data_IF_813675853042
#
_entry.id   IF_813675853042
#
_cell.length_a   1.000
_cell.length_b   1.000
_cell.length_c   1.000
_cell.angle_alpha   90.00
_cell.angle_beta   90.00
_cell.angle_gamma   90.00
#
_symmetry.space_group_name_H-M   'P 1'
#
loop_
_entity.id
_entity.type
_entity.pdbx_description
1 polymer ?
#
# COMPACT_ATOMS: atom_id res chain seq x y z
N UNK A 1 50.10 59.44 22.77
CA UNK A 1 50.71 58.05 23.79
C UNK A 1 49.65 57.42 24.21
N UNK A 2 49.85 56.05 24.40
CA UNK A 2 48.89 54.92 25.00
C UNK A 2 48.22 54.19 24.21
N UNK A 3 48.51 52.88 23.33
CA UNK A 3 47.53 51.99 22.84
C UNK A 3 46.98 51.11 23.97
N UNK A 4 45.42 50.22 22.86
CA UNK A 4 45.46 48.96 23.23
C UNK A 4 43.74 48.64 23.55
N UNK A 5 42.87 48.41 22.81
CA UNK A 5 43.89 46.77 22.15
C UNK A 5 43.10 45.63 23.19
N UNK A 6 41.80 45.24 23.27
CA UNK A 6 41.26 43.90 23.76
C UNK A 6 40.39 43.34 22.85
N UNK A 7 40.77 42.63 21.73
CA UNK A 7 39.66 41.35 21.48
C UNK A 7 39.23 40.69 22.11
N UNK A 8 38.34 40.08 22.12
CA UNK A 8 37.93 39.14 23.45
C UNK A 8 38.17 37.88 22.66
N UNK A 9 39.41 37.15 22.66
CA UNK A 9 39.28 35.40 22.42
C UNK A 9 38.50 34.88 23.12
N UNK A 10 37.39 34.52 22.27
CA UNK A 10 36.46 33.16 23.05
C UNK A 10 37.27 32.15 22.93
N UNK A 11 37.63 31.64 24.07
CA UNK A 11 38.23 30.25 23.98
C UNK A 11 37.21 29.32 23.63
N UNK A 12 36.98 28.75 22.92
CA UNK A 12 35.81 28.00 22.59
C UNK A 12 36.50 26.53 23.41
N UNK A 13 35.94 26.16 23.73
CA UNK A 13 35.91 24.52 24.27
C UNK A 13 35.98 23.29 23.58
N UNK A 14 37.16 22.08 24.01
CA UNK A 14 37.26 21.14 23.02
C UNK A 14 35.85 20.47 22.93
N UNK A 15 35.28 20.32 23.88
CA UNK A 15 34.24 19.73 24.32
C UNK A 15 33.08 20.16 23.34
N UNK A 16 32.98 21.15 22.97
CA UNK A 16 31.58 21.76 22.08
C UNK A 16 31.98 21.29 20.87
N UNK A 17 33.11 20.67 19.95
CA UNK A 17 33.05 20.48 19.02
C UNK A 17 33.20 18.63 18.84
N UNK A 18 32.81 18.25 19.46
CA UNK A 18 32.40 16.57 19.79
C UNK A 18 30.76 16.23 19.48
N UNK A 19 29.50 17.30 19.79
CA UNK A 19 28.11 17.47 20.02
C UNK A 19 27.97 17.28 18.45
N UNK A 20 28.38 18.03 17.35
CA UNK A 20 28.16 18.29 16.27
C UNK A 20 27.89 17.78 15.18
N UNK A 21 28.91 16.14 15.80
CA UNK A 21 29.15 15.27 14.62
C UNK A 21 28.37 14.32 14.84
N UNK A 22 27.83 13.96 15.77
CA UNK A 22 27.39 12.85 16.43
C UNK A 22 25.65 13.09 15.91
N UNK A 23 25.18 13.66 15.41
CA UNK A 23 23.25 14.57 15.27
C UNK A 23 23.34 13.96 13.54
N UNK A 24 24.32 13.94 12.43
CA UNK A 24 23.94 13.28 11.33
C UNK A 24 23.74 12.27 10.87
N UNK A 25 24.10 11.27 11.25
CA UNK A 25 24.20 9.53 11.73
C UNK A 25 23.11 9.19 11.71
N UNK A 26 22.11 9.55 12.30
CA UNK A 26 20.50 8.72 12.72
C UNK A 26 19.31 8.94 11.57
N UNK A 27 19.71 10.07 11.16
CA UNK A 27 18.23 9.91 10.51
C UNK A 27 18.53 9.79 9.07
N UNK A 28 19.11 8.81 8.19
CA UNK A 28 19.01 8.21 7.05
C UNK A 28 18.77 6.82 7.10
N UNK A 29 18.94 6.06 7.95
CA UNK A 29 18.28 4.73 7.87
C UNK A 29 16.57 4.74 8.38
N UNK A 30 16.31 5.96 8.72
CA UNK A 30 14.71 5.68 9.55
C UNK A 30 13.83 5.98 8.33
N UNK A 31 14.62 6.80 6.94
CA UNK A 31 13.83 7.38 6.20
C UNK A 31 13.54 5.99 5.17
N UNK A 32 14.54 5.52 4.91
CA UNK A 32 14.14 4.11 4.16
C UNK A 32 12.98 2.80 4.90
N UNK A 33 13.27 2.75 6.19
CA UNK A 33 12.45 1.62 6.62
C UNK A 33 10.74 2.14 6.63
N UNK A 34 10.40 3.54 6.84
CA UNK A 34 9.25 4.14 6.65
C UNK A 34 9.06 4.52 5.37
N UNK A 35 10.07 4.38 4.32
CA UNK A 35 9.26 4.23 2.89
C UNK A 35 8.55 2.80 2.71
N UNK A 36 9.46 1.87 3.12
CA UNK A 36 9.20 0.30 2.97
C UNK A 36 7.91 0.10 3.30
N UNK A 37 7.54 0.74 4.89
CA UNK A 37 6.40 0.44 5.20
C UNK A 37 4.95 0.87 4.57
N UNK A 38 5.32 2.32 4.27
CA UNK A 38 4.30 2.72 3.54
C UNK A 38 4.25 2.02 2.17
N UNK A 39 5.03 1.42 1.35
CA UNK A 39 4.80 1.09 0.20
C UNK A 39 4.47 -0.45 0.59
N UNK A 40 4.66 -1.43 1.69
CA UNK A 40 3.99 -2.37 1.65
C UNK A 40 2.44 -2.32 2.48
N UNK A 41 2.38 -1.12 2.95
CA UNK A 41 0.70 -0.88 3.26
C UNK A 41 0.01 -0.73 2.37
N UNK A 42 0.79 -0.06 1.45
CA UNK A 42 -0.04 0.22 0.10
C UNK A 42 -0.45 -0.38 -1.16
N UNK A 43 0.48 -1.45 -0.71
CA UNK A 43 0.33 -3.06 -1.45
C UNK A 43 -0.88 -3.83 -0.74
N UNK A 44 -0.74 -3.68 0.88
CA UNK A 44 -2.02 -4.30 1.27
C UNK A 44 -3.07 -4.12 1.15
N UNK A 45 -2.92 -2.74 0.95
CA UNK A 45 -4.48 -2.09 0.92
C UNK A 45 -5.16 -2.00 -0.37
N UNK A 46 -4.28 -1.97 -1.70
CA UNK A 46 -4.79 -2.24 -2.86
C UNK A 46 -5.01 -3.57 -3.36
N UNK A 47 -4.82 -4.69 -2.52
CA UNK A 47 -4.92 -6.12 -2.73
C UNK A 47 -6.29 -5.83 -2.12
N UNK A 48 -6.37 -5.66 -0.70
CA UNK A 48 -7.97 -5.66 -0.18
C UNK A 48 -8.93 -4.72 -0.55
N UNK A 49 -8.65 -3.96 -0.91
CA UNK A 49 -9.81 -3.26 -2.04
C UNK A 49 -10.12 -3.96 -2.99
N UNK A 50 -9.25 -4.44 -3.75
CA UNK A 50 -9.43 -5.27 -4.93
C UNK A 50 -10.57 -6.73 -4.58
N UNK A 51 -9.83 -7.27 -3.30
CA UNK A 51 -10.67 -8.37 -2.88
C UNK A 51 -11.81 -8.11 -2.54
N UNK A 52 -12.34 -7.03 -1.72
CA UNK A 52 -13.23 -6.53 -1.33
C UNK A 52 -14.67 -6.21 -2.80
N UNK A 53 -13.78 -5.67 -3.56
CA UNK A 53 -14.96 -5.24 -4.97
C UNK A 53 -15.10 -7.10 -5.55
N UNK A 54 -14.10 -7.76 -6.15
CA UNK A 54 -14.54 -9.15 -6.48
C UNK A 54 -15.42 -9.67 -5.61
N UNK A 55 -15.62 -9.42 -4.25
CA UNK A 55 -16.62 -10.41 -3.20
C UNK A 55 -17.77 -9.21 -3.33
N UNK A 56 -17.65 -8.45 -3.47
CA UNK A 56 -19.01 -7.47 -3.76
C UNK A 56 -19.72 -7.83 -4.81
N UNK A 57 -19.09 -7.90 -5.64
CA UNK A 57 -19.59 -8.54 -7.30
C UNK A 57 -20.00 -10.10 -7.53
N UNK A 58 -19.30 -10.85 -6.87
CA UNK A 58 -19.77 -12.25 -5.86
C UNK A 58 -20.97 -12.31 -5.58
N UNK A 59 -21.32 -11.29 -4.38
CA UNK A 59 -22.60 -11.37 -3.79
C UNK A 59 -23.88 -11.26 -4.65
N UNK A 60 -23.57 -9.99 -5.12
CA UNK A 60 -24.36 -9.43 -6.60
C UNK A 60 -24.41 -10.01 -7.47
N UNK A 61 -24.58 -11.21 -7.93
CA UNK A 61 -24.02 -12.52 -8.91
C UNK A 61 -24.78 -13.25 -8.36
N UNK A 62 -24.86 -13.83 -6.92
CA UNK A 62 -25.51 -14.56 -6.36
C UNK A 62 -26.93 -13.93 -6.32
N UNK A 63 -27.51 -13.12 -6.44
CA UNK A 63 -28.50 -12.21 -6.31
C UNK A 63 -29.03 -12.17 -7.30
N UNK A 64 -28.62 -12.41 -8.87
CA UNK A 64 -28.94 -11.86 -9.80
C UNK A 64 -30.07 -12.62 -10.52
N UNK A 65 -30.88 -11.71 -11.38
CA UNK A 65 -31.98 -12.48 -11.95
C UNK A 65 -31.40 -13.09 -13.47
N UNK A 66 -31.87 -13.46 -13.99
CA UNK A 66 -31.24 -14.07 -15.11
C UNK A 66 -31.02 -12.83 -16.62
N UNK A 67 -31.73 -12.05 -16.60
CA UNK A 67 -31.45 -10.74 -17.09
C UNK A 67 -30.36 -10.08 -17.09
N UNK A 68 -30.15 -9.72 -15.73
CA UNK A 68 -28.74 -9.15 -14.98
C UNK A 68 -27.35 -10.13 -15.23
N UNK A 69 -27.66 -11.66 -14.95
CA UNK A 69 -26.31 -12.94 -14.87
C UNK A 69 -25.33 -12.24 -16.05
N UNK A 70 -25.35 -12.32 -17.33
CA UNK A 70 -24.53 -11.96 -18.00
C UNK A 70 -23.65 -10.62 -18.17
N UNK A 71 -24.49 -9.74 -18.13
CA UNK A 71 -23.20 -8.77 -17.89
C UNK A 71 -23.12 -8.35 -16.08
N UNK A 72 -23.46 -8.99 -15.11
CA UNK A 72 -23.07 -9.23 -13.97
C UNK A 72 -21.55 -10.48 -14.32
N UNK A 73 -21.96 -11.47 -14.72
CA UNK A 73 -20.67 -12.52 -15.21
C UNK A 73 -19.40 -11.90 -16.08
N UNK A 74 -19.50 -11.04 -16.76
CA UNK A 74 -18.88 -10.18 -17.61
C UNK A 74 -18.19 -9.05 -16.77
N UNK A 75 -19.17 -8.30 -16.10
CA UNK A 75 -18.47 -7.00 -14.96
C UNK A 75 -17.02 -8.27 -14.19
N UNK A 76 -17.26 -9.60 -13.54
CA UNK A 76 -16.89 -10.01 -12.41
C UNK A 76 -15.78 -10.63 -13.15
N UNK A 77 -15.85 -11.12 -14.51
CA UNK A 77 -14.71 -11.51 -15.45
C UNK A 77 -13.86 -10.02 -15.70
N UNK A 78 -14.18 -9.64 -16.26
CA UNK A 78 -13.33 -8.06 -16.19
C UNK A 78 -12.67 -7.52 -15.08
N UNK A 79 -13.43 -7.59 -14.03
CA UNK A 79 -12.36 -7.10 -12.51
C UNK A 79 -11.47 -8.37 -11.91
N UNK A 80 -12.06 -9.62 -12.24
CA UNK A 80 -11.24 -10.16 -11.46
C UNK A 80 -9.69 -9.82 -12.41
N UNK A 81 -9.86 -10.10 -14.19
CA UNK A 81 -8.09 -9.59 -14.95
C UNK A 81 -7.97 -8.05 -14.65
N UNK A 82 -8.51 -7.09 -14.47
CA UNK A 82 -8.25 -5.49 -14.29
C UNK A 82 -7.55 -5.59 -12.99
N UNK A 83 -8.01 -6.44 -11.81
CA UNK A 83 -6.70 -6.38 -10.40
C UNK A 83 -6.01 -7.66 -10.17
N UNK A 84 -6.18 -8.26 -11.60
CA UNK A 84 -5.43 -9.88 -11.67
C UNK A 84 -3.61 -9.26 -10.51
N UNK A 85 -3.13 -8.21 -10.79
CA UNK A 85 -1.53 -7.96 -10.49
C UNK A 85 -1.62 -7.59 -8.62
N UNK A 86 -2.80 -6.98 -8.32
CA UNK A 86 -3.15 -6.09 -6.84
C UNK A 86 -4.01 -6.86 -6.10
N UNK A 87 -4.38 -8.48 -6.81
CA UNK A 87 -4.96 -9.47 -6.28
C UNK A 87 -3.95 -10.68 -5.77
N UNK A 88 -2.78 -10.15 -6.08
CA UNK A 88 -1.88 -11.36 -6.02
C UNK A 88 -2.29 -12.67 -5.92
N UNK A 89 -1.83 -12.98 -4.06
CA UNK A 89 -2.07 -14.28 -3.81
C UNK A 89 -3.53 -14.89 -3.87
N UNK A 90 -4.54 -14.05 -3.94
CA UNK A 90 -5.63 -13.98 -3.64
C UNK A 90 -6.76 -14.19 -4.73
N UNK A 91 -5.60 -13.77 -5.74
CA UNK A 91 -6.57 -13.97 -7.32
C UNK A 91 -7.12 -15.72 -7.54
N UNK A 92 -6.16 -16.42 -7.34
CA UNK A 92 -6.38 -17.76 -7.68
C UNK A 92 -7.60 -18.19 -6.72
N UNK A 93 -7.93 -17.97 -5.40
CA UNK A 93 -9.25 -18.20 -4.87
C UNK A 93 -10.13 -17.32 -5.20
N UNK A 94 -10.14 -16.48 -5.58
CA UNK A 94 -11.65 -15.35 -5.95
C UNK A 94 -11.74 -16.00 -7.25
N UNK A 95 -10.71 -16.37 -8.39
CA UNK A 95 -11.26 -17.09 -9.43
C UNK A 95 -11.94 -17.96 -9.34
N UNK A 96 -11.66 -18.93 -8.45
CA UNK A 96 -12.34 -20.58 -8.67
C UNK A 96 -13.76 -19.94 -7.88
N UNK A 97 -13.86 -19.22 -7.06
CA UNK A 97 -14.97 -18.87 -6.34
C UNK A 97 -15.77 -17.83 -7.50
N UNK A 98 -15.60 -17.68 -8.38
CA UNK A 98 -16.22 -16.97 -9.52
C UNK A 98 -16.62 -17.99 -10.32
N UNK A 99 -15.72 -18.89 -10.63
CA UNK A 99 -16.01 -20.07 -11.44
C UNK A 99 -17.38 -20.69 -11.13
N UNK A 100 -17.12 -20.96 -9.46
CA UNK A 100 -18.47 -21.60 -8.92
C UNK A 100 -19.08 -20.92 -9.01
N UNK A 101 -19.48 -19.88 -8.22
CA UNK A 101 -20.75 -18.90 -8.42
C UNK A 101 -21.30 -18.63 -10.10
N UNK A 102 -20.44 -18.84 -10.87
CA UNK A 102 -21.24 -18.03 -12.71
C UNK A 102 -21.76 -20.03 -12.71
N UNK A 103 -21.36 -21.42 -12.70
CA UNK A 103 -22.29 -22.57 -12.46
C UNK A 103 -23.11 -22.76 -11.47
N UNK A 104 -23.31 -22.33 -10.43
CA UNK A 104 -24.24 -22.30 -9.65
C UNK A 104 -25.81 -21.38 -9.98
N UNK A 105 -25.54 -20.13 -10.37
CA UNK A 105 -26.49 -19.65 -11.06
C UNK A 105 -27.12 -19.68 -12.04
N UNK A 106 -26.14 -20.40 -13.26
CA UNK A 106 -26.72 -20.87 -14.28
C UNK A 106 -27.50 -22.33 -14.44
N UNK A 107 -27.32 -23.21 -13.06
CA UNK A 107 -28.24 -23.86 -13.16
C UNK A 107 -30.03 -23.46 -12.55
N UNK A 108 -29.48 -21.85 -11.95
CA UNK A 108 -31.01 -21.71 -11.45
C UNK A 108 -31.56 -20.62 -12.55
N UNK A 109 -31.18 -20.30 -13.59
CA UNK A 109 -31.73 -19.88 -15.01
C UNK A 109 -31.69 -20.69 -15.53
#
# INVERSE_FOLDING_TARGET
GAINGAVGGARLSPSALGRLEQAGATGRDDRSASEWRAREQSSANKERRAAFAVRRALQQLHSATPADFDGLRQQLEDLLEAEREALGGQWRKLRRQTEQAILLNQQRV
#
